data_IF_950950677961
#
_entry.id   IF_950950677961
#
_cell.length_a   1.000
_cell.length_b   1.000
_cell.length_c   1.000
_cell.angle_alpha   90.00
_cell.angle_beta   90.00
_cell.angle_gamma   90.00
#
_symmetry.space_group_name_H-M   'P 1'
#
loop_
_entity.id
_entity.type
_entity.pdbx_description
1 polymer ?
#
# COMPACT_ATOMS: atom_id res chain seq x y z
N UNK A 1 -18.39 11.65 8.15
CA UNK A 1 -18.01 10.54 9.04
C UNK A 1 -16.75 11.00 9.71
N UNK A 2 -16.50 10.99 11.06
CA UNK A 2 -15.12 10.87 11.51
C UNK A 2 -14.37 9.38 11.54
N UNK A 3 -13.41 9.06 11.36
CA UNK A 3 -12.66 8.03 11.52
C UNK A 3 -11.61 8.07 12.54
N UNK A 4 -12.03 7.54 13.20
CA UNK A 4 -11.36 7.28 14.53
C UNK A 4 -10.15 6.72 14.95
N UNK A 5 -10.39 5.54 14.54
CA UNK A 5 -8.80 4.73 14.21
C UNK A 5 -9.33 3.18 13.43
N UNK A 6 -8.32 3.15 13.29
CA UNK A 6 -7.62 1.58 11.80
C UNK A 6 -6.51 0.47 12.40
N UNK A 7 -6.84 -0.53 12.02
CA UNK A 7 -5.54 -1.61 12.15
C UNK A 7 -4.98 -1.53 10.78
N UNK A 8 -3.63 -1.33 10.14
CA UNK A 8 -2.99 -1.32 9.21
C UNK A 8 -2.18 -3.09 9.49
N UNK A 9 -2.67 -3.75 8.52
CA UNK A 9 -1.54 -4.94 8.83
C UNK A 9 -0.65 -5.42 7.63
N UNK A 10 0.50 -5.68 7.76
CA UNK A 10 1.60 -5.62 6.16
C UNK A 10 2.64 -6.71 6.85
N UNK A 11 3.32 -7.00 5.95
CA UNK A 11 4.74 -8.14 6.04
C UNK A 11 5.82 -7.67 5.65
N UNK A 12 6.46 -6.08 6.14
CA UNK A 12 7.38 -5.54 6.05
C UNK A 12 7.58 -4.91 7.29
N UNK A 13 8.57 -4.53 7.71
CA UNK A 13 8.32 -3.42 9.08
C UNK A 13 7.81 -1.66 8.43
N UNK A 14 7.31 -1.44 9.47
CA UNK A 14 6.97 0.15 9.55
C UNK A 14 7.85 0.72 8.89
N UNK A 15 7.28 1.90 8.19
CA UNK A 15 7.93 2.93 7.57
C UNK A 15 8.75 2.34 6.06
N UNK A 16 8.29 0.59 5.65
CA UNK A 16 8.79 0.03 4.10
C UNK A 16 7.47 -0.11 3.69
N UNK A 17 7.86 0.15 1.87
CA UNK A 17 7.24 -0.47 0.97
C UNK A 17 5.88 0.30 0.97
N UNK A 18 4.56 -0.70 0.14
CA UNK A 18 3.45 0.15 0.07
C UNK A 18 2.30 -0.01 1.28
N UNK A 19 3.35 0.03 1.86
CA UNK A 19 2.26 -0.21 3.75
C UNK A 19 2.91 1.14 4.66
N UNK A 20 4.12 1.57 3.86
CA UNK A 20 4.47 2.99 4.66
C UNK A 20 4.11 4.16 3.67
N UNK A 21 3.12 3.91 2.77
CA UNK A 21 2.01 4.88 1.73
C UNK A 21 1.13 4.98 2.67
N UNK A 22 0.25 4.06 2.99
CA UNK A 22 -0.84 4.30 3.66
C UNK A 22 -0.42 4.90 5.08
N UNK A 23 0.70 4.75 5.85
CA UNK A 23 1.10 4.92 7.23
C UNK A 23 1.24 6.78 7.47
N UNK A 24 2.16 7.09 6.10
CA UNK A 24 1.86 8.85 5.61
C UNK A 24 0.90 9.31 5.23
N UNK A 25 -0.03 8.42 4.85
CA UNK A 25 -1.77 9.40 4.39
C UNK A 25 -2.27 9.16 6.04
N UNK A 26 -2.18 8.33 7.33
CA UNK A 26 -2.85 8.64 8.69
C UNK A 26 -2.28 9.09 8.92
N UNK A 27 -1.00 9.31 8.80
CA UNK A 27 -0.18 10.63 9.67
C UNK A 27 -0.49 11.69 9.59
N UNK A 28 -0.24 12.50 8.25
CA UNK A 28 -0.65 13.80 7.81
C UNK A 28 -1.87 14.08 8.36
N UNK A 29 -2.72 12.62 7.86
CA UNK A 29 -4.40 13.07 7.84
C UNK A 29 -4.80 13.04 9.75
N UNK A 30 -3.52 12.92 10.56
CA UNK A 30 -3.69 12.54 11.92
C UNK A 30 -4.64 12.03 11.94
N UNK A 31 -5.11 10.75 11.71
CA UNK A 31 -5.62 9.43 11.59
C UNK A 31 -4.71 8.69 12.55
N UNK A 32 -5.43 8.34 14.01
CA UNK A 32 -4.49 7.09 14.35
C UNK A 32 -5.03 6.00 14.35
N UNK A 33 -3.91 5.21 13.99
CA UNK A 33 -3.87 3.45 13.97
C UNK A 33 -2.93 2.57 14.42
N UNK A 34 -3.30 1.27 14.67
CA UNK A 34 -2.21 0.38 15.25
C UNK A 34 -1.92 -0.29 14.04
N UNK A 35 -0.08 -0.38 14.43
CA UNK A 35 0.45 -1.07 13.10
C UNK A 35 0.56 -2.74 13.25
N UNK A 36 -0.23 -3.86 12.61
CA UNK A 36 0.39 -5.01 12.55
C UNK A 36 1.03 -5.64 11.95
N UNK A 37 2.39 -5.96 12.14
CA UNK A 37 3.21 -6.59 11.38
C UNK A 37 2.61 -7.95 11.22
N UNK A 38 3.00 -8.91 10.19
CA UNK A 38 2.41 -10.04 10.15
C UNK A 38 3.99 -10.96 9.24
N UNK A 39 4.82 -11.86 10.34
CA UNK A 39 5.92 -12.29 9.52
C UNK A 39 5.45 -12.83 8.12
N UNK A 40 6.30 -12.77 7.08
CA UNK A 40 5.79 -12.95 5.93
C UNK A 40 5.96 -14.28 6.00
N UNK A 41 7.13 -15.35 6.73
CA UNK A 41 7.51 -16.67 6.25
C UNK A 41 6.34 -17.66 7.20
N UNK A 42 6.45 -17.00 8.20
CA UNK A 42 5.81 -18.18 9.28
C UNK A 42 4.54 -17.84 9.75
N UNK A 43 3.81 -16.76 9.86
CA UNK A 43 2.75 -15.90 10.06
C UNK A 43 1.17 -15.93 9.30
N UNK A 44 1.99 -15.39 7.90
CA UNK A 44 1.32 -15.06 6.64
C UNK A 44 0.72 -16.22 5.90
N UNK A 45 1.33 -17.64 5.51
CA UNK A 45 0.02 -18.64 5.02
C UNK A 45 -0.67 -18.72 5.62
N UNK A 46 -0.63 -18.62 7.01
CA UNK A 46 -2.00 -18.94 8.15
C UNK A 46 -3.27 -17.85 7.84
N UNK A 47 -2.54 -16.94 7.67
CA UNK A 47 -3.31 -15.83 8.17
C UNK A 47 -4.46 -15.82 7.12
N UNK A 48 -3.68 -15.69 5.61
CA UNK A 48 -4.14 -15.55 4.36
C UNK A 48 -5.45 -17.24 4.35
N UNK A 49 -4.71 -17.95 4.99
CA UNK A 49 -6.20 -18.82 4.72
C UNK A 49 -7.16 -18.59 5.33
N UNK A 50 -7.34 -18.12 6.61
CA UNK A 50 -8.14 -17.82 7.41
C UNK A 50 -8.99 -16.73 6.98
N UNK A 51 -8.66 -15.67 6.35
CA UNK A 51 -9.02 -14.81 5.64
C UNK A 51 -9.98 -15.35 4.62
N UNK A 52 -9.38 -16.15 3.79
CA UNK A 52 -10.48 -17.30 2.71
C UNK A 52 -11.28 -17.76 2.77
N UNK A 53 -11.09 -18.95 4.13
CA UNK A 53 -12.55 -18.97 4.79
C UNK A 53 -13.10 -18.39 5.42
N UNK A 54 -13.16 -17.09 5.53
CA UNK A 54 -13.61 -16.24 5.82
C UNK A 54 -14.57 -15.54 5.06
N UNK A 55 -14.56 -15.77 3.79
CA UNK A 55 -15.40 -15.22 2.23
C UNK A 55 -14.21 -13.79 2.08
N UNK A 56 -13.41 -13.54 2.77
CA UNK A 56 -12.19 -12.45 2.18
C UNK A 56 -11.56 -13.13 0.77
N UNK A 57 -12.12 -12.22 0.04
CA UNK A 57 -11.65 -12.57 -1.59
C UNK A 57 -10.32 -11.95 -1.60
N UNK A 58 -10.17 -11.28 -1.15
CA UNK A 58 -8.91 -10.08 -1.03
C UNK A 58 -7.65 -10.41 -0.07
N UNK A 59 -6.89 -11.30 -0.60
CA UNK A 59 -6.05 -11.66 0.11
C UNK A 59 -4.58 -10.78 -0.03
N UNK A 60 -4.30 -9.49 -0.60
CA UNK A 60 -2.68 -9.11 -0.99
C UNK A 60 -2.59 -8.38 0.15
N UNK A 61 -1.55 -7.74 1.01
CA UNK A 61 -0.89 -6.82 1.52
C UNK A 61 -0.45 -6.16 1.24
N UNK A 62 -0.83 -4.40 1.66
CA UNK A 62 -1.43 -4.32 2.45
C UNK A 62 -2.70 -4.17 2.92
N UNK A 63 -3.12 -4.32 3.92
CA UNK A 63 -4.78 -4.33 4.41
C UNK A 63 -4.81 -2.79 5.48
N UNK A 64 -6.12 -2.93 5.47
CA UNK A 64 -6.91 -2.15 6.69
C UNK A 64 -8.14 -3.05 7.57
N UNK A 65 -8.31 -2.71 8.77
CA UNK A 65 -9.54 -2.59 8.71
C UNK A 65 -9.86 -2.04 9.76
N UNK A 66 -11.22 -1.67 9.45
CA UNK A 66 -11.80 -0.05 10.06
C UNK A 66 -12.58 -1.10 11.57
N UNK A 67 -12.77 -0.03 12.68
CA UNK A 67 -13.86 -0.55 13.73
C UNK A 67 -14.99 -1.38 13.76
N UNK A 68 -15.74 -0.85 12.77
CA UNK A 68 -16.58 -1.95 12.33
C UNK A 68 -16.19 -3.31 11.72
N UNK A 69 -15.25 -3.85 12.13
CA UNK A 69 -14.96 -5.03 11.45
C UNK A 69 -14.47 -5.17 9.54
N UNK A 70 -14.99 -3.88 9.13
CA UNK A 70 -14.46 -4.02 7.45
C UNK A 70 -13.02 -3.91 7.35
N UNK A 71 -12.53 -4.80 6.00
CA UNK A 71 -11.56 -4.88 5.97
C UNK A 71 -11.30 -4.55 4.26
N UNK A 72 -9.94 -3.99 4.02
CA UNK A 72 -9.78 -3.46 2.54
C UNK A 72 -8.64 -3.67 2.11
N UNK A 73 -8.10 -3.60 1.23
CA UNK A 73 -6.92 -4.66 0.58
C UNK A 73 -6.51 -3.54 -0.72
N UNK A 74 -5.10 -3.52 -1.18
CA UNK A 74 -4.34 -2.52 -2.18
C UNK A 74 -4.04 -1.63 -1.98
N UNK A 75 -2.93 -1.18 -1.97
CA UNK A 75 -2.20 -0.07 -1.18
C UNK A 75 -3.46 1.33 -2.06
N UNK A 76 -3.24 1.08 -3.31
CA UNK A 76 -3.90 2.12 -4.47
C UNK A 76 -5.60 2.54 -3.74
N UNK A 77 -6.22 1.33 -4.10
CA UNK A 77 -7.60 1.26 -3.67
C UNK A 77 -7.88 1.94 -2.38
N UNK A 78 -7.21 1.45 -1.52
CA UNK A 78 -7.12 1.52 0.25
C UNK A 78 -7.29 3.33 0.15
N UNK A 79 -5.62 3.48 -0.41
CA UNK A 79 -5.23 5.70 -0.38
C UNK A 79 -6.80 5.98 -0.77
N UNK A 80 -7.19 5.92 -1.89
CA UNK A 80 -8.28 6.52 -2.40
C UNK A 80 -9.90 6.50 -1.26
N UNK A 81 -10.40 5.40 -0.88
CA UNK A 81 -11.16 4.64 -0.22
C UNK A 81 -10.82 5.81 0.90
N UNK A 82 -9.70 6.18 1.78
CA UNK A 82 -9.52 7.09 3.06
C UNK A 82 -9.45 8.08 2.47
N UNK A 83 -8.65 8.82 1.75
CA UNK A 83 -8.98 10.06 0.96
C UNK A 83 -10.63 10.80 0.74
N UNK A 84 -11.36 9.84 0.45
CA UNK A 84 -12.76 10.08 -0.09
C UNK A 84 -13.38 9.75 1.45
N UNK A 85 -13.55 9.04 2.31
CA UNK A 85 -14.15 9.27 3.73
C UNK A 85 -13.09 9.79 4.54
N UNK A 86 -12.46 10.70 4.30
CA UNK A 86 -12.27 11.95 5.27
C UNK A 86 -12.39 13.24 4.58
N UNK A 87 -12.94 13.39 3.43
CA UNK A 87 -13.02 14.43 2.38
C UNK A 87 -11.83 15.13 2.15
N UNK A 88 -10.57 14.61 1.76
CA UNK A 88 -9.14 15.06 1.93
C UNK A 88 -8.16 14.89 1.03
N UNK A 89 -7.79 15.32 -0.06
CA UNK A 89 -6.83 14.85 -0.77
C UNK A 89 -6.99 14.24 -2.25
N UNK A 90 -8.17 14.01 -2.57
CA UNK A 90 -9.22 14.08 -3.55
C UNK A 90 -9.44 15.45 -4.33
N UNK A 91 -9.22 15.55 -5.37
CA UNK A 91 -9.96 16.99 -6.11
C UNK A 91 -11.30 16.42 -6.23
N UNK A 92 -12.57 17.59 -6.05
CA UNK A 92 -13.73 17.13 -5.58
C UNK A 92 -14.48 17.94 -6.40
N UNK A 93 -15.26 17.31 -7.83
CA UNK A 93 -15.58 18.02 -8.60
C UNK A 93 -15.10 18.77 -9.56
N UNK A 94 -13.81 18.31 -10.09
CA UNK A 94 -12.84 19.01 -11.12
C UNK A 94 -12.41 17.37 -11.80
N UNK A 95 -12.88 17.32 -12.74
CA UNK A 95 -12.46 15.96 -13.56
C UNK A 95 -10.96 15.80 -14.21
N UNK A 96 -10.15 16.68 -14.42
CA UNK A 96 -8.74 17.23 -14.99
C UNK A 96 -8.20 17.18 -13.75
N UNK A 97 -8.18 17.28 -12.92
CA UNK A 97 -7.46 16.89 -11.33
C UNK A 97 -7.47 15.73 -11.12
N UNK A 98 -9.28 14.83 -11.16
CA UNK A 98 -8.81 13.91 -10.71
C UNK A 98 -8.00 12.81 -11.91
N UNK A 99 -8.52 13.08 -12.95
CA UNK A 99 -7.38 12.03 -13.92
C UNK A 99 -5.65 12.67 -13.78
N UNK A 100 -5.30 13.90 -13.47
CA UNK A 100 -3.75 13.86 -12.52
C UNK A 100 -3.82 13.19 -11.98
N UNK A 101 -4.64 13.52 -10.88
CA UNK A 101 -4.06 12.58 -9.63
C UNK A 101 -3.87 10.88 -9.99
N UNK A 102 -4.94 10.79 -10.83
CA UNK A 102 -4.59 8.96 -11.70
C UNK A 102 -3.36 8.71 -11.66
N UNK A 103 -3.22 9.77 -12.66
CA UNK A 103 -2.08 9.97 -14.02
C UNK A 103 -0.87 9.18 -12.54
N UNK A 104 -0.70 10.56 -11.90
CA UNK A 104 0.57 10.45 -11.06
C UNK A 104 0.34 8.80 -10.16
N UNK A 105 -0.60 8.50 -9.38
CA UNK A 105 -0.60 7.08 -8.66
C UNK A 105 -0.40 6.04 -9.89
N UNK A 106 -0.22 5.89 -11.26
CA UNK A 106 -0.12 5.21 -12.19
C UNK A 106 1.81 5.38 -12.17
N UNK A 107 1.91 6.00 -12.45
CA UNK A 107 3.41 6.73 -12.10
C UNK A 107 4.39 5.88 -11.10
N UNK A 108 3.87 6.42 -9.78
CA UNK A 108 4.48 5.88 -8.69
C UNK A 108 4.08 4.72 -8.54
N UNK A 109 3.24 4.15 -8.90
CA UNK A 109 2.89 2.59 -8.90
C UNK A 109 3.74 1.70 -10.24
N UNK A 110 4.70 2.11 -10.96
CA UNK A 110 5.11 1.95 -12.15
C UNK A 110 6.88 1.57 -11.87
N UNK A 111 6.93 2.86 -11.19
CA UNK A 111 8.59 3.13 -10.41
C UNK A 111 8.50 2.50 -9.19
N UNK A 112 7.23 2.39 -8.09
CA UNK A 112 7.56 1.27 -7.35
C UNK A 112 7.86 -0.17 -7.93
N UNK A 113 7.03 -0.76 -8.92
CA UNK A 113 7.08 -2.03 -9.02
C UNK A 113 8.80 -1.69 -10.08
N UNK A 114 9.46 -1.15 -10.75
CA UNK A 114 10.78 -1.24 -11.35
C UNK A 114 11.38 -1.22 -10.03
N UNK A 115 11.45 -0.70 -8.81
CA UNK A 115 12.18 -0.90 -7.36
C UNK A 115 11.88 -2.24 -7.13
N UNK A 116 10.92 -2.29 -6.93
CA UNK A 116 10.83 -4.31 -6.27
C UNK A 116 10.98 -4.87 -7.18
N UNK A 117 11.75 -4.97 -8.80
CA UNK A 117 11.92 -5.85 -9.12
C UNK A 117 13.79 -5.84 -9.02
N UNK A 118 14.37 -5.08 -9.20
CA UNK A 118 15.46 -4.52 -9.01
C UNK A 118 15.92 -5.40 -7.50
N UNK A 119 15.19 -5.13 -6.09
CA UNK A 119 15.42 -5.60 -5.05
C UNK A 119 15.27 -6.64 -4.75
N UNK A 120 14.42 -7.79 -5.24
CA UNK A 120 13.75 -8.57 -5.95
C UNK A 120 14.30 -10.06 -6.24
N UNK A 121 14.81 -9.38 -7.40
CA UNK A 121 16.12 -10.06 -8.13
C UNK A 121 17.19 -10.97 -7.64
N UNK A 122 17.12 -12.14 -7.28
CA UNK A 122 18.25 -12.37 -6.81
C UNK A 122 19.83 -11.95 -7.76
N UNK A 123 20.85 -11.65 -7.29
CA UNK A 123 21.69 -11.19 -7.79
C UNK A 123 22.61 -12.22 -8.47
N UNK A 124 22.29 -11.88 -9.71
CA UNK A 124 23.09 -12.12 -10.77
C UNK A 124 24.08 -11.26 -10.77
N UNK A 125 25.12 -11.99 -10.40
CA UNK A 125 26.38 -11.55 -10.94
C UNK A 125 27.04 -11.15 -12.17
N UNK A 126 26.29 -9.91 -12.75
CA UNK A 126 26.91 -10.13 -14.24
C UNK A 126 26.54 -8.93 -14.92
N UNK A 127 25.39 -8.00 -14.40
CA UNK A 127 24.40 -6.88 -15.52
C UNK A 127 24.58 -5.95 -14.68
N UNK A 128 25.38 -5.47 -13.79
CA UNK A 128 26.25 -4.04 -13.58
C UNK A 128 26.88 -4.07 -14.75
N UNK A 129 26.35 -3.08 -15.85
CA UNK A 129 27.02 -2.86 -17.15
C UNK A 129 27.94 -1.73 -16.56
N UNK A 130 29.37 -1.51 -17.02
CA UNK A 130 30.38 -0.41 -17.15
C UNK A 130 29.59 0.31 -17.45
N UNK A 131 29.70 1.67 -16.27
CA UNK A 131 29.40 3.18 -16.64
C UNK A 131 30.55 3.52 -17.66
N UNK A 132 30.91 3.21 -18.83
CA UNK A 132 32.08 3.45 -19.57
C UNK A 132 30.95 3.07 -21.11
N UNK A 133 30.21 4.20 -21.22
CA UNK A 133 29.89 4.57 -22.80
C UNK A 133 28.57 5.68 -22.82
N UNK A 134 28.82 6.77 -22.50
CA UNK A 134 28.34 8.04 -22.94
C UNK A 134 29.11 8.88 -23.52
N UNK A 135 29.67 8.67 -24.34
CA UNK A 135 29.62 10.19 -25.79
C UNK A 135 28.87 10.27 -26.49
#
# INVERSE_FOLDING_TARGET
MTLSSLKLYYTLPSGRGLGAVIQLLLEDACIPFEYIYIDKANEWPSVKASLIASNHHFDCMPMIELEDGKRYSGCLPIMRFLSKKIGKYLPLNNLDEEQFLDAMADYACDWFQVAARVVLQPASISALLPLDDVF
#
